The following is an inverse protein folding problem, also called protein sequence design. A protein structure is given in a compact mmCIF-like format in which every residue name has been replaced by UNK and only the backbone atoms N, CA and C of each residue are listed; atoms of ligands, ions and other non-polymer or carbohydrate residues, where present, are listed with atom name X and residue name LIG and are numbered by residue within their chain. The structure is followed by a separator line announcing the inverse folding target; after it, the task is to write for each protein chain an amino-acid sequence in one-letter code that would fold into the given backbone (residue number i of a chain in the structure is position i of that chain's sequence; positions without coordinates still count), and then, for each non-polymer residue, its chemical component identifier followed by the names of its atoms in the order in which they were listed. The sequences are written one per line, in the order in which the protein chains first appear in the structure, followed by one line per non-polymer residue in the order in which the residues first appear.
data_IF_539671424933
#
_entry.id   IF_539671424933
#
_cell.length_a   1.000
_cell.length_b   1.000
_cell.length_c   1.000
_cell.angle_alpha   90.00
_cell.angle_beta   90.00
_cell.angle_gamma   90.00
#
_symmetry.space_group_name_H-M   'P 1'
#
loop_
_entity.id
_entity.type
_entity.pdbx_description
1 polymer ?
#
# COMPACT_ATOMS: atom_id res chain seq x y z
N UNK A 1 31.69 5.44 -48.88
CA UNK A 1 31.80 4.44 -47.82
C UNK A 1 32.52 4.77 -46.85
N UNK A 2 31.92 4.97 -45.52
CA UNK A 2 31.73 4.52 -44.20
C UNK A 2 30.96 3.75 -43.90
N UNK A 3 31.27 2.63 -43.50
CA UNK A 3 29.93 1.62 -42.59
C UNK A 3 30.35 2.10 -41.59
N UNK A 4 28.89 2.75 -40.66
CA UNK A 4 28.88 2.81 -39.07
C UNK A 4 28.59 1.65 -38.40
N UNK A 5 28.72 0.41 -38.25
CA UNK A 5 28.43 -1.23 -37.48
C UNK A 5 27.08 -0.81 -36.25
N UNK A 6 26.39 -1.33 -36.36
CA UNK A 6 25.52 -1.15 -35.36
C UNK A 6 26.23 -2.16 -34.40
N UNK A 7 25.58 -1.60 -33.11
CA UNK A 7 25.35 -2.25 -31.95
C UNK A 7 24.00 -2.29 -31.78
N UNK A 8 23.76 -3.49 -31.85
CA UNK A 8 22.16 -3.99 -30.99
C UNK A 8 23.12 -4.04 -29.51
N UNK A 9 22.35 -3.23 -28.85
CA UNK A 9 21.91 -3.43 -27.16
C UNK A 9 20.81 -3.70 -27.33
N UNK A 10 20.33 -4.90 -27.26
CA UNK A 10 18.71 -5.02 -26.56
C UNK A 10 18.69 -4.85 -24.97
N UNK A 11 18.63 -3.55 -24.97
CA UNK A 11 17.87 -3.26 -23.61
C UNK A 11 16.50 -3.95 -23.53
N UNK A 12 16.84 -5.39 -23.13
CA UNK A 12 15.70 -5.38 -22.87
C UNK A 12 15.06 -4.97 -21.76
N UNK A 13 13.92 -3.73 -21.70
CA UNK A 13 12.87 -3.21 -21.01
C UNK A 13 12.82 -4.85 -20.47
N UNK A 14 12.98 -5.13 -18.99
CA UNK A 14 12.49 -6.15 -18.11
C UNK A 14 11.21 -5.24 -18.20
N UNK A 15 9.87 -5.30 -18.72
CA UNK A 15 8.57 -4.47 -18.71
C UNK A 15 8.24 -4.65 -17.41
N UNK A 16 7.97 -4.14 -16.36
CA UNK A 16 7.60 -3.74 -15.18
C UNK A 16 6.32 -4.64 -14.83
N UNK A 17 6.90 -5.95 -14.86
CA UNK A 17 5.55 -6.74 -14.27
C UNK A 17 4.06 -6.21 -13.86
N UNK A 18 3.20 -5.86 -14.93
CA UNK A 18 1.91 -5.02 -14.00
C UNK A 18 1.22 -6.50 -13.55
N UNK A 19 1.50 -6.86 -12.10
CA UNK A 19 0.49 -7.12 -11.22
C UNK A 19 -0.54 -6.57 -11.32
N UNK A 20 -1.83 -7.53 -11.51
CA UNK A 20 -3.60 -7.50 -11.47
C UNK A 20 -3.79 -8.04 -10.13
N UNK A 21 -5.16 -7.90 -9.65
CA UNK A 21 -5.95 -8.58 -8.72
C UNK A 21 -7.05 -7.87 -8.83
N UNK A 22 -8.43 -8.43 -7.59
CA UNK A 22 -9.50 -7.47 -7.35
C UNK A 22 -9.23 -7.39 -6.27
N UNK A 23 -10.09 -6.46 -5.66
CA UNK A 23 -10.26 -5.63 -4.57
C UNK A 23 -11.29 -6.36 -3.63
N UNK A 24 -10.62 -6.86 -2.21
CA UNK A 24 -11.55 -7.18 -1.43
C UNK A 24 -11.41 -6.47 -0.09
N UNK A 25 -12.26 -6.64 0.88
CA UNK A 25 -12.18 -6.31 2.37
C UNK A 25 -10.60 -6.52 2.98
N UNK A 26 -9.79 -4.80 3.19
CA UNK A 26 -8.64 -5.37 3.58
C UNK A 26 -8.52 -5.72 5.07
N UNK A 27 -8.16 -6.80 5.84
CA UNK A 27 -7.98 -7.41 7.11
C UNK A 27 -6.48 -7.08 7.80
N UNK A 28 -6.48 -6.42 8.67
CA UNK A 28 -5.57 -6.51 9.76
C UNK A 28 -4.82 -7.34 10.70
N UNK A 29 -4.26 -8.22 11.33
CA UNK A 29 -4.61 -8.41 12.61
C UNK A 29 -3.33 -7.50 13.22
N UNK A 30 -3.74 -7.05 14.56
CA UNK A 30 -3.21 -6.32 15.42
C UNK A 30 -2.48 -7.08 16.51
N UNK A 31 -2.42 -8.54 16.24
CA UNK A 31 -1.14 -9.27 17.31
C UNK A 31 0.08 -8.48 17.20
N UNK A 32 0.33 -7.80 18.56
CA UNK A 32 2.06 -7.48 18.82
C UNK A 32 2.92 -8.53 18.87
N UNK A 33 2.52 -9.72 19.03
CA UNK A 33 3.33 -11.04 19.04
C UNK A 33 3.05 -11.90 18.24
N UNK A 34 3.29 -12.38 16.62
CA UNK A 34 2.83 -12.69 15.77
C UNK A 34 3.38 -14.78 16.21
N UNK A 35 4.10 -14.53 17.28
CA UNK A 35 4.74 -16.39 17.48
C UNK A 35 3.65 -16.74 18.45
N UNK A 36 2.26 -15.81 18.68
CA UNK A 36 1.55 -16.30 19.82
C UNK A 36 -0.13 -15.52 19.07
N UNK A 37 -0.56 -17.16 18.68
CA UNK A 37 -1.79 -16.60 17.99
C UNK A 37 -3.37 -16.30 18.85
N UNK A 38 -2.39 -17.15 19.98
CA UNK A 38 -4.02 -16.42 20.75
C UNK A 38 -3.69 -14.84 21.25
N UNK A 39 -2.98 -14.13 20.69
CA UNK A 39 -3.08 -12.83 20.60
C UNK A 39 -3.55 -11.92 19.36
N UNK A 40 -3.99 -12.83 18.44
CA UNK A 40 -4.43 -12.58 17.20
C UNK A 40 -5.92 -11.57 17.04
N UNK A 41 -5.69 -10.25 16.94
CA UNK A 41 -7.21 -9.91 16.99
C UNK A 41 -7.28 -9.29 15.22
N UNK A 42 -7.85 -9.36 14.78
CA UNK A 42 -8.34 -9.30 13.15
C UNK A 42 -9.57 -7.81 13.28
N UNK A 43 -9.12 -6.53 12.17
CA UNK A 43 -10.29 -6.15 12.33
C UNK A 43 -9.71 -5.71 10.32
N UNK A 44 -11.10 -5.26 9.75
CA UNK A 44 -11.56 -4.96 8.89
C UNK A 44 -10.68 -3.09 8.45
N UNK A 45 -10.39 -2.90 7.50
CA UNK A 45 -9.73 -1.50 7.75
C UNK A 45 -10.45 -0.89 6.29
N UNK A 46 -10.60 0.35 6.03
CA UNK A 46 -11.38 1.16 5.54
C UNK A 46 -10.89 1.05 3.87
N UNK A 47 -12.27 0.30 3.00
CA UNK A 47 -11.60 0.06 1.64
C UNK A 47 -11.96 1.13 1.04
N UNK A 48 -10.28 2.31 0.79
CA UNK A 48 -10.89 3.44 -0.01
C UNK A 48 -9.76 3.60 -0.67
N UNK A 49 -9.65 4.53 -2.21
CA UNK A 49 -8.57 4.94 -2.33
C UNK A 49 -8.23 6.31 -2.44
N UNK A 50 -7.41 6.64 -1.49
CA UNK A 50 -6.44 7.76 -1.63
C UNK A 50 -5.97 8.32 -2.47
N UNK A 51 -6.01 9.57 -2.78
CA UNK A 51 -5.23 10.25 -4.18
C UNK A 51 -3.75 10.50 -3.47
N UNK A 52 -2.95 10.44 -2.82
CA UNK A 52 -1.92 11.06 -1.86
C UNK A 52 -2.17 10.08 -0.53
N UNK A 53 -0.75 10.82 -0.13
CA UNK A 53 -0.41 10.14 1.42
C UNK A 53 0.95 10.96 1.79
N UNK A 54 1.31 11.49 3.32
CA UNK A 54 2.21 11.99 3.25
C UNK A 54 3.55 11.22 4.21
N UNK A 55 5.10 11.08 3.95
CA UNK A 55 5.80 10.46 4.41
C UNK A 55 6.49 11.33 5.40
N UNK A 56 6.43 10.71 7.09
CA UNK A 56 6.60 11.39 8.13
C UNK A 56 7.39 10.96 9.15
N UNK A 57 8.53 10.71 9.45
CA UNK A 57 9.40 10.25 10.56
C UNK A 57 8.88 10.83 11.76
N UNK A 58 8.14 9.96 12.56
CA UNK A 58 7.17 9.49 13.50
C UNK A 58 8.17 9.20 14.64
N UNK A 59 8.57 9.33 16.02
CA UNK A 59 9.17 8.33 17.02
C UNK A 59 8.09 7.40 17.56
N UNK A 60 8.71 6.40 17.49
CA UNK A 60 8.18 4.94 17.65
C UNK A 60 8.36 5.08 19.37
N UNK A 61 7.59 5.00 19.86
CA UNK A 61 7.79 4.79 21.67
C UNK A 61 7.51 3.35 21.66
N UNK A 62 8.73 2.70 21.73
CA UNK A 62 8.35 0.81 21.67
C UNK A 62 9.37 0.61 22.71
N UNK A 63 9.22 0.25 24.34
CA UNK A 63 10.02 0.62 25.22
C UNK A 63 10.63 1.47 25.61
N UNK A 64 12.34 1.43 25.86
CA UNK A 64 13.05 2.70 26.50
C UNK A 64 14.21 3.27 25.16
N UNK A 65 13.82 2.39 23.55
CA UNK A 65 14.48 2.69 22.62
C UNK A 65 13.35 4.01 21.96
N UNK A 66 13.63 5.80 21.66
CA UNK A 66 12.81 6.36 20.78
C UNK A 66 13.62 6.33 19.67
N UNK A 67 13.10 5.19 18.65
CA UNK A 67 13.37 5.21 17.15
C UNK A 67 12.93 6.30 15.98
N UNK A 68 13.27 7.35 15.33
CA UNK A 68 12.37 7.81 14.16
C UNK A 68 12.08 6.72 13.20
N UNK A 69 11.04 6.19 13.07
CA UNK A 69 10.67 5.63 12.11
C UNK A 69 9.63 6.32 10.68
N UNK A 70 9.78 5.50 9.22
CA UNK A 70 9.09 6.62 8.44
C UNK A 70 7.49 6.00 8.58
N UNK A 71 6.76 7.24 8.89
CA UNK A 71 5.30 6.20 8.38
C UNK A 71 4.29 7.21 7.23
N UNK A 72 3.73 6.05 6.49
CA UNK A 72 2.57 6.86 5.46
C UNK A 72 1.34 7.72 5.92
N UNK A 73 1.08 8.66 6.54
CA UNK A 73 -0.08 9.41 6.90
C UNK A 73 -0.92 9.82 5.87
N UNK A 74 -2.32 9.10 6.18
CA UNK A 74 -3.63 9.35 5.55
C UNK A 74 -4.67 9.60 5.94
N UNK A 75 -5.54 10.24 5.44
CA UNK A 75 -6.67 11.32 6.39
C UNK A 75 -8.34 10.21 5.76
N UNK A 76 -8.71 9.74 6.83
CA UNK A 76 -10.18 8.78 5.75
C UNK A 76 -10.97 9.34 5.57
N UNK A 77 -11.12 10.82 5.62
CA UNK A 77 -12.43 11.74 4.86
C UNK A 77 -11.55 12.10 3.25
N UNK A 78 -10.66 11.94 2.77
CA UNK A 78 -9.72 12.18 1.68
C UNK A 78 -9.74 10.98 0.97
N UNK A 79 -10.36 9.97 1.08
CA UNK A 79 -10.01 8.24 0.33
C UNK A 79 -11.22 8.50 -0.28
N UNK A 80 -11.24 7.88 -1.38
CA UNK A 80 -12.87 7.33 -2.08
C UNK A 80 -13.43 6.35 -1.71
N UNK A 81 -14.64 5.80 -2.09
CA UNK A 81 -15.29 4.35 -1.65
C UNK A 81 -15.11 3.35 -2.83
N UNK A 82 -13.88 2.56 -2.42
CA UNK A 82 -13.69 1.30 -3.34
C UNK A 82 -15.10 0.26 -3.23
N UNK A 83 -15.01 -0.61 -4.51
CA UNK A 83 -16.09 -1.79 -4.30
C UNK A 83 -15.22 -2.65 -4.16
N UNK A 84 -15.50 -3.77 -3.48
CA UNK A 84 -15.24 -5.27 -3.44
C UNK A 84 -15.46 -5.70 -4.71
N UNK A 85 -14.37 -6.59 -5.71
CA UNK A 85 -14.54 -7.42 -7.10
C UNK A 85 -14.10 -6.47 -8.29
N UNK A 86 -13.81 -5.49 -7.65
CA UNK A 86 -13.15 -4.51 -8.99
C UNK A 86 -12.11 -4.82 -9.14
N UNK A 87 -11.61 -4.73 -10.89
CA UNK A 87 -10.29 -5.20 -10.85
C UNK A 87 -9.21 -3.93 -10.97
N UNK A 88 -8.15 -4.41 -10.45
CA UNK A 88 -7.17 -3.09 -10.27
C UNK A 88 -5.45 -3.74 -11.36
N UNK A 89 -4.27 -3.22 -11.82
CA UNK A 89 -3.28 -2.51 -12.08
C UNK A 89 -2.60 -2.44 -10.35
N UNK A 90 -1.84 -3.11 -10.16
CA UNK A 90 -0.46 -2.59 -8.80
C UNK A 90 0.45 -1.73 -9.91
N UNK A 91 0.59 -0.49 -9.23
CA UNK A 91 1.72 0.51 -9.70
C UNK A 91 2.56 0.48 -9.18
N UNK A 92 2.77 0.77 -8.24
CA UNK A 92 4.15 1.15 -7.14
C UNK A 92 3.51 0.31 -5.57
N UNK A 93 4.75 -0.01 -4.71
CA UNK A 93 4.38 0.49 -3.31
C UNK A 93 5.28 0.66 -2.58
N UNK A 94 4.61 1.53 -1.33
CA UNK A 94 4.75 2.51 -0.50
C UNK A 94 6.45 2.15 0.45
N UNK A 95 7.09 3.02 0.62
CA UNK A 95 8.19 2.84 1.06
C UNK A 95 8.06 2.49 2.73
N UNK A 96 6.88 2.83 3.41
CA UNK A 96 6.76 2.60 4.81
C UNK A 96 6.45 1.22 5.25
N UNK A 97 6.11 1.53 6.46
CA UNK A 97 6.21 -0.28 6.90
C UNK A 97 4.81 -0.02 8.18
N UNK A 98 5.05 1.33 8.36
CA UNK A 98 3.71 1.69 9.46
C UNK A 98 2.76 2.91 8.93
N UNK A 99 1.79 2.63 8.57
CA UNK A 99 0.40 3.76 8.55
C UNK A 99 0.04 3.76 9.78
N UNK A 100 -0.43 6.09 9.81
CA UNK A 100 -1.49 6.50 10.69
C UNK A 100 -2.11 6.86 10.03
N UNK A 101 -3.25 6.14 9.89
CA UNK A 101 -4.58 6.98 9.76
C UNK A 101 -5.12 7.51 10.70
N UNK A 102 -5.59 8.90 10.12
CA UNK A 102 -6.45 9.88 10.54
C UNK A 102 -8.01 9.18 10.64
N UNK A 103 -8.29 8.85 11.97
CA UNK A 103 -9.75 8.56 11.54
C UNK A 103 -10.70 9.62 11.60
N UNK A 104 -12.06 9.22 11.09
CA UNK A 104 -13.53 10.03 11.51
C UNK A 104 -13.85 10.28 12.70
N UNK A 105 -13.04 9.54 13.93
CA UNK A 105 -13.28 9.28 15.07
C UNK A 105 -12.29 10.60 15.92
N UNK A 106 -11.44 11.27 14.82
CA UNK A 106 -10.51 12.04 15.66
C UNK A 106 -9.01 11.50 16.09
N UNK A 107 -9.19 10.30 16.40
CA UNK A 107 -8.23 9.15 17.40
C UNK A 107 -7.56 8.80 16.05
N UNK A 108 -5.70 8.97 15.95
CA UNK A 108 -4.92 8.06 15.04
C UNK A 108 -5.05 6.72 15.44
N UNK A 109 -5.43 5.99 14.47
CA UNK A 109 -4.93 4.61 14.44
C UNK A 109 -3.29 4.13 13.42
N UNK A 110 -2.62 3.76 14.26
CA UNK A 110 -1.45 2.93 13.93
C UNK A 110 -1.70 1.77 13.21
N UNK A 111 -1.23 1.31 12.33
CA UNK A 111 -1.33 -0.06 11.74
C UNK A 111 0.52 -0.91 11.21
N UNK A 112 0.47 -1.76 11.50
CA UNK A 112 1.89 -2.33 10.62
C UNK A 112 1.57 -2.92 9.25
N UNK A 113 1.28 -1.79 8.28
CA UNK A 113 0.91 -2.60 6.55
C UNK A 113 1.56 -1.46 6.03
N UNK A 114 1.79 -1.91 4.46
CA UNK A 114 2.01 -0.52 3.33
C UNK A 114 0.84 -0.43 3.03
N UNK A 115 1.12 0.63 1.94
CA UNK A 115 -0.02 1.02 0.68
C UNK A 115 0.81 0.63 -0.64
N UNK A 116 0.01 0.52 -1.27
CA UNK A 116 0.03 0.12 -2.55
C UNK A 116 -0.82 1.16 -4.00
N UNK A 117 -0.09 1.61 -4.85
CA UNK A 117 -0.56 2.68 -5.73
C UNK A 117 -1.45 1.62 -6.64
N UNK A 118 -2.81 1.25 -7.06
CA UNK A 118 -3.64 0.70 -7.96
C UNK A 118 -4.27 1.87 -8.91
N UNK A 119 -4.29 1.17 -10.09
CA UNK A 119 -4.90 1.94 -11.25
C UNK A 119 -6.43 1.15 -11.37
N UNK A 120 -7.36 1.35 -11.16
CA UNK A 120 -8.85 0.85 -11.44
C UNK A 120 -8.84 0.77 -13.00
N UNK A 121 -8.60 -0.42 -13.39
CA UNK A 121 -8.95 -1.04 -15.30
C UNK A 121 -10.09 -0.45 -15.34
N UNK A 122 -10.97 -0.35 -15.10
CA UNK A 122 -12.58 -0.03 -15.67
C UNK A 122 -12.24 1.69 -15.50
N UNK A 123 -12.24 2.35 -14.93
CA UNK A 123 -12.16 3.65 -15.42
C UNK A 123 -10.68 4.64 -15.22
N UNK A 124 -9.37 3.82 -15.09
CA UNK A 124 -8.42 4.07 -15.38
C UNK A 124 -8.32 5.21 -14.70
N UNK A 125 -8.50 5.20 -13.20
CA UNK A 125 -8.09 6.10 -12.21
C UNK A 125 -7.01 5.52 -11.26
N UNK A 126 -6.54 6.50 -10.72
CA UNK A 126 -5.25 5.93 -9.64
C UNK A 126 -5.42 6.72 -8.57
N UNK A 127 -4.58 5.98 -7.44
CA UNK A 127 -4.77 6.06 -6.33
C UNK A 127 -4.02 4.83 -5.34
N UNK A 128 -3.99 5.30 -4.03
CA UNK A 128 -3.54 4.34 -2.89
C UNK A 128 -4.27 3.83 -2.52
N UNK A 129 -4.38 2.18 -1.67
CA UNK A 129 -4.66 1.70 -1.31
C UNK A 129 -4.05 0.72 0.02
N UNK A 130 -4.69 -0.18 1.00
CA UNK A 130 -3.80 -0.97 1.82
C UNK A 130 -3.33 -2.46 0.68
N UNK A 131 -2.40 -2.64 0.91
CA UNK A 131 -1.22 -3.97 0.48
C UNK A 131 -2.63 -5.07 0.53
N UNK A 132 -3.07 -5.15 1.84
CA UNK A 132 -4.03 -6.51 2.09
C UNK A 132 -5.63 -6.33 1.07
N UNK A 133 -5.83 -5.12 0.50
CA UNK A 133 -6.96 -5.07 0.13
C UNK A 133 -7.09 -5.81 -1.38
N UNK A 134 -5.82 -5.92 -1.99
CA UNK A 134 -5.37 -6.37 -3.67
C UNK A 134 -5.31 -8.70 -3.20
N UNK A 135 -6.35 -8.75 -3.88
CA UNK A 135 -5.88 -10.31 -3.63
C UNK A 135 -5.37 -10.26 -4.91
N UNK A 136 -4.19 -10.94 -5.32
CA UNK A 136 -3.70 -11.12 -6.59
C UNK A 136 -3.99 -12.27 -7.97
N UNK A 137 -4.19 -11.99 -8.68
CA UNK A 137 -4.26 -13.07 -9.78
C UNK A 137 -3.35 -13.97 -9.98
N UNK A 138 -3.51 -15.26 -9.84
CA UNK A 138 -2.81 -16.57 -9.97
C UNK A 138 -2.35 -16.87 -11.32
#
# INVERSE_FOLDING_TARGET
IFLLQGCSNGNGDKGKSVSTGILKTPVQNLNPKPSNSNLDLFVDLPLLLWPSFEYKRIINYTGQNHQKVEHCLITESEGAQLQTGTKVEIIDEARCFYVLLNSKDGIPKPYTITLVQIRLIETGEEGWTWSKAIELDK
#
